data_IF_711533354428
#
_entry.id   IF_711533354428
#
_cell.length_a   1.000
_cell.length_b   1.000
_cell.length_c   1.000
_cell.angle_alpha   90.00
_cell.angle_beta   90.00
_cell.angle_gamma   90.00
#
_symmetry.space_group_name_H-M   'P 1'
#
loop_
_entity.id
_entity.type
_entity.pdbx_description
1 polymer ?
#
# COMPACT_ATOMS: atom_id res chain seq x y z
N UNK A 1 3.41 29.78 14.17
CA UNK A 1 3.08 28.41 14.99
C UNK A 1 3.98 27.35 14.11
N UNK A 2 5.02 26.06 15.18
CA UNK A 2 5.80 25.15 14.59
C UNK A 2 4.84 24.47 13.13
N UNK A 3 5.04 24.10 12.87
CA UNK A 3 4.69 23.00 11.41
C UNK A 3 4.89 21.66 12.46
N UNK A 4 3.17 20.99 12.77
CA UNK A 4 3.32 19.99 13.64
C UNK A 4 4.14 18.89 12.42
N UNK A 5 4.90 18.49 13.38
CA UNK A 5 5.62 17.33 12.10
C UNK A 5 5.09 16.07 12.13
N UNK A 6 5.25 15.25 11.24
CA UNK A 6 4.59 13.93 10.68
C UNK A 6 5.01 13.21 11.74
N UNK A 7 4.27 12.08 11.88
CA UNK A 7 3.90 11.03 12.88
C UNK A 7 5.28 9.87 12.24
N UNK A 8 5.85 10.22 11.24
CA UNK A 8 6.64 9.34 10.02
C UNK A 8 7.94 9.61 10.83
N UNK A 9 8.27 10.89 11.03
CA UNK A 9 9.30 11.64 11.28
C UNK A 9 9.85 11.14 13.00
N UNK A 10 8.82 10.86 13.47
CA UNK A 10 9.42 10.01 14.67
C UNK A 10 9.34 8.66 14.84
N UNK A 11 8.40 7.97 13.97
CA UNK A 11 9.15 6.44 13.23
C UNK A 11 10.67 6.55 12.47
N UNK A 12 10.75 7.28 11.56
CA UNK A 12 12.36 7.21 11.32
C UNK A 12 13.37 7.61 12.52
N UNK A 13 13.54 8.75 13.38
CA UNK A 13 13.93 8.35 14.58
C UNK A 13 14.19 7.43 14.99
N UNK A 14 12.71 6.10 15.51
CA UNK A 14 13.24 5.27 16.08
C UNK A 14 13.92 4.12 15.29
N UNK A 15 13.89 4.13 13.66
CA UNK A 15 14.53 3.45 13.14
C UNK A 15 16.04 3.72 13.23
N UNK A 16 16.20 5.08 13.54
CA UNK A 16 17.89 5.11 13.16
C UNK A 16 18.36 4.96 14.62
N UNK A 17 17.45 4.73 15.86
CA UNK A 17 17.98 4.66 16.93
C UNK A 17 18.28 3.31 17.74
N UNK A 18 19.65 3.49 18.96
CA UNK A 18 19.91 2.57 19.44
C UNK A 18 18.41 1.47 20.72
N UNK A 19 18.66 0.69 20.96
CA UNK A 19 17.60 0.02 22.12
C UNK A 19 17.26 0.95 22.61
N UNK A 20 19.10 1.73 24.07
CA UNK A 20 18.18 2.23 25.07
C UNK A 20 17.78 3.83 24.56
N UNK A 21 17.76 3.94 23.64
CA UNK A 21 17.21 4.92 23.26
C UNK A 21 15.77 5.38 22.88
N UNK A 22 15.37 3.99 21.72
CA UNK A 22 14.25 3.56 21.48
C UNK A 22 13.24 3.52 23.15
N UNK A 23 14.49 2.85 23.83
CA UNK A 23 13.04 2.38 25.48
C UNK A 23 12.59 4.14 26.28
N UNK A 24 13.88 4.95 25.77
CA UNK A 24 13.76 6.15 26.28
C UNK A 24 12.54 6.75 25.29
N UNK A 25 12.76 7.17 24.17
CA UNK A 25 11.79 7.70 23.30
C UNK A 25 9.95 7.15 23.66
N UNK A 26 9.79 5.56 23.78
CA UNK A 26 8.67 5.39 24.30
C UNK A 26 8.60 5.18 25.46
N UNK A 27 9.04 5.70 26.71
CA UNK A 27 8.97 5.65 27.54
C UNK A 27 7.15 6.23 28.11
N UNK A 28 6.65 6.90 27.48
CA UNK A 28 5.50 7.56 27.80
C UNK A 28 4.12 6.63 27.39
N UNK A 29 4.79 5.79 26.47
CA UNK A 29 3.98 4.40 25.56
C UNK A 29 3.49 3.72 26.21
N UNK A 30 2.05 3.52 26.27
CA UNK A 30 1.20 2.11 26.81
C UNK A 30 1.78 0.84 26.50
N UNK A 31 1.56 -0.46 27.02
CA UNK A 31 2.41 -1.31 27.25
C UNK A 31 1.69 -1.65 25.64
N UNK A 32 0.48 -1.75 24.68
CA UNK A 32 -0.50 -2.16 23.92
C UNK A 32 0.18 -0.82 22.47
N UNK A 33 0.92 0.08 22.77
CA UNK A 33 1.01 1.29 21.73
C UNK A 33 2.90 0.22 21.00
N UNK A 34 3.53 0.50 22.05
CA UNK A 34 4.60 -0.31 22.33
C UNK A 34 4.90 -1.67 21.40
N UNK A 35 4.02 -2.25 22.13
CA UNK A 35 3.64 -3.73 20.96
C UNK A 35 3.42 -3.35 19.49
N UNK A 36 3.09 -2.58 18.99
CA UNK A 36 1.99 -2.50 18.04
C UNK A 36 3.66 -1.81 16.84
N UNK A 37 4.28 -0.37 17.93
CA UNK A 37 5.66 -0.03 17.27
C UNK A 37 6.49 -1.08 17.15
N UNK A 38 6.75 -1.76 18.19
CA UNK A 38 7.92 -2.49 17.96
C UNK A 38 7.40 -3.86 16.91
N UNK A 39 6.47 -4.11 16.41
CA UNK A 39 6.32 -4.95 15.60
C UNK A 39 6.48 -4.53 14.20
N UNK A 40 6.22 -3.03 14.04
CA UNK A 40 6.71 -2.31 12.91
C UNK A 40 8.17 -1.77 12.56
N UNK A 41 8.65 -1.51 14.01
CA UNK A 41 9.98 -1.17 13.58
C UNK A 41 10.59 -2.63 13.41
N UNK A 42 10.31 -3.82 13.46
CA UNK A 42 10.73 -5.08 12.90
C UNK A 42 10.47 -5.49 11.87
N UNK A 43 9.14 -5.24 11.17
CA UNK A 43 9.34 -4.95 9.84
C UNK A 43 9.56 -4.12 9.21
N UNK A 44 9.76 -2.66 9.18
CA UNK A 44 10.68 -1.71 8.43
C UNK A 44 12.22 -1.95 8.48
N UNK A 45 12.50 -2.62 9.52
CA UNK A 45 14.03 -2.85 9.83
C UNK A 45 14.38 -3.84 9.02
N UNK A 46 13.67 -4.88 8.64
CA UNK A 46 13.74 -5.95 6.99
C UNK A 46 13.71 -5.56 5.83
N UNK A 47 13.09 -4.44 5.48
CA UNK A 47 12.97 -3.41 4.58
C UNK A 47 14.30 -3.29 3.85
N UNK A 48 14.62 -3.29 2.49
CA UNK A 48 15.64 -2.29 1.51
C UNK A 48 15.77 -1.30 1.64
N UNK A 49 16.67 -0.20 2.63
CA UNK A 49 16.86 1.40 2.95
C UNK A 49 15.90 1.86 1.67
N UNK A 50 15.86 1.69 0.61
CA UNK A 50 15.24 2.80 -0.50
C UNK A 50 13.88 2.10 -0.70
N UNK A 51 13.27 1.34 -0.28
CA UNK A 51 11.79 0.23 -0.17
C UNK A 51 11.77 0.88 1.35
N UNK A 52 12.34 1.06 2.67
CA UNK A 52 11.48 1.56 3.78
C UNK A 52 10.97 2.59 3.41
N UNK A 53 12.23 4.13 2.79
CA UNK A 53 11.77 5.20 3.14
C UNK A 53 10.80 5.41 1.83
N UNK A 54 11.09 5.10 0.83
CA UNK A 54 9.37 5.18 0.03
C UNK A 54 8.48 4.27 0.89
N UNK A 55 8.27 3.67 0.85
CA UNK A 55 6.93 3.50 1.90
C UNK A 55 7.00 4.22 2.88
N UNK A 56 7.66 4.92 4.00
CA UNK A 56 7.55 5.80 4.76
C UNK A 56 7.31 7.21 4.06
N UNK A 57 7.72 7.48 3.24
CA UNK A 57 7.48 9.12 2.74
C UNK A 57 6.17 9.00 1.83
N UNK A 58 5.88 7.69 1.48
CA UNK A 58 4.36 7.39 1.05
C UNK A 58 3.17 7.57 2.58
N UNK A 59 3.46 7.32 3.38
CA UNK A 59 3.00 7.30 4.13
C UNK A 59 2.57 8.78 4.93
N UNK A 60 4.12 9.58 4.32
CA UNK A 60 3.96 11.28 5.23
C UNK A 60 3.30 11.94 4.60
N UNK A 61 3.34 11.67 3.14
CA UNK A 61 2.73 12.65 1.89
C UNK A 61 0.75 12.01 2.47
N UNK A 62 0.55 10.71 2.50
CA UNK A 62 -1.12 10.79 2.96
C UNK A 62 -1.42 11.42 4.27
N UNK A 63 -0.48 11.45 5.11
CA UNK A 63 -0.54 12.19 6.34
C UNK A 63 -1.10 13.81 5.98
N UNK A 64 -0.13 14.26 5.32
CA UNK A 64 -0.43 15.85 4.06
C UNK A 64 -1.48 15.90 3.38
N UNK A 65 -1.99 14.90 2.66
CA UNK A 65 -2.84 14.95 1.34
C UNK A 65 -4.28 14.86 2.29
N UNK A 66 -4.43 13.86 3.07
CA UNK A 66 -6.01 13.56 3.09
C UNK A 66 -6.72 15.00 4.10
N UNK A 67 -5.92 15.37 5.01
CA UNK A 67 -7.09 16.68 5.58
C UNK A 67 -6.69 17.59 4.35
N UNK A 68 -6.48 17.82 3.47
CA UNK A 68 -6.21 18.85 2.60
C UNK A 68 -7.42 18.65 1.29
N UNK A 69 -7.69 17.46 1.28
CA UNK A 69 -8.58 16.55 0.40
C UNK A 69 -10.23 17.37 0.66
N UNK A 70 -9.93 17.21 2.29
CA UNK A 70 -11.18 17.49 2.81
C UNK A 70 -11.66 18.90 3.07
N UNK A 71 -10.00 19.75 2.32
CA UNK A 71 -11.36 21.34 2.69
C UNK A 71 -10.79 21.62 0.88
N UNK A 72 -12.26 22.60 1.20
CA UNK A 72 -12.26 23.44 -0.08
C UNK A 72 -11.13 24.40 -0.70
N UNK A 73 -11.15 24.15 -1.85
CA UNK A 73 -9.18 24.57 -2.95
C UNK A 73 -9.10 25.99 -1.82
N UNK A 74 -10.18 26.81 -1.29
CA UNK A 74 -9.68 27.95 -1.12
C UNK A 74 -9.47 28.40 0.27
N UNK A 75 -9.31 26.65 1.08
CA UNK A 75 -9.10 27.14 2.34
C UNK A 75 -8.11 26.22 2.39
N UNK A 76 -7.54 25.71 1.97
CA UNK A 76 -6.41 24.89 1.66
C UNK A 76 -4.54 25.84 1.72
N UNK A 77 -4.73 26.92 1.68
CA UNK A 77 -3.02 27.63 2.19
C UNK A 77 -2.82 27.64 3.08
N UNK A 78 -3.55 27.49 4.13
CA UNK A 78 -2.69 28.04 5.69
C UNK A 78 -2.24 26.22 5.73
N UNK A 79 -2.91 25.05 5.38
CA UNK A 79 -2.40 24.03 5.77
C UNK A 79 -1.05 23.33 4.78
N UNK A 80 -1.25 24.29 4.06
CA UNK A 80 -0.34 24.02 2.67
C UNK A 80 0.92 24.14 3.07
N UNK A 81 1.02 25.26 4.11
CA UNK A 81 2.40 25.69 4.60
C UNK A 81 2.98 24.68 5.88
N UNK A 82 1.80 23.53 6.02
CA UNK A 82 2.68 22.57 7.09
C UNK A 82 3.55 21.42 5.95
N UNK A 83 3.26 21.41 4.78
CA UNK A 83 3.41 20.71 3.86
C UNK A 83 5.67 21.06 3.72
N UNK A 84 6.10 19.85 3.85
CA UNK A 84 7.29 20.40 3.87
C UNK A 84 8.06 20.72 2.07
N UNK A 85 8.43 21.87 1.76
CA UNK A 85 8.79 22.44 0.64
C UNK A 85 9.38 21.72 -0.49
N UNK A 86 9.92 20.94 -0.42
CA UNK A 86 10.46 19.20 -1.12
C UNK A 86 8.71 18.71 -1.68
N UNK A 87 7.66 18.35 -0.93
CA UNK A 87 7.11 17.78 -1.40
C UNK A 87 5.40 18.92 -1.79
N UNK A 88 5.60 20.17 -1.18
CA UNK A 88 4.78 21.08 -1.92
C UNK A 88 4.05 20.71 -3.26
N UNK A 89 5.24 20.70 -4.51
CA UNK A 89 4.78 20.39 -5.92
C UNK A 89 3.96 19.02 -6.48
N UNK A 90 4.40 18.12 -5.32
CA UNK A 90 3.89 16.75 -6.12
C UNK A 90 2.33 16.99 -5.11
N UNK A 91 2.34 17.24 -3.91
CA UNK A 91 0.92 17.43 -3.11
C UNK A 91 0.15 18.52 -4.05
N UNK A 92 0.28 19.76 -4.59
CA UNK A 92 -0.28 20.57 -5.52
C UNK A 92 -0.94 20.15 -6.85
N UNK A 93 0.17 19.08 -7.28
CA UNK A 93 -0.52 17.77 -8.60
C UNK A 93 -1.49 17.38 -7.67
N UNK A 94 -0.94 16.16 -7.10
CA UNK A 94 -2.58 15.60 -6.36
C UNK A 94 -3.83 15.92 -6.00
N UNK A 95 -3.05 17.46 -5.54
CA UNK A 95 -4.87 17.97 -5.15
C UNK A 95 -5.83 18.81 -6.54
N UNK A 96 -4.65 19.17 -7.17
CA UNK A 96 -5.58 19.25 -8.62
C UNK A 96 -6.13 18.37 -9.12
N UNK A 97 -5.47 17.09 -9.41
CA UNK A 97 -6.27 15.84 -10.04
C UNK A 97 -7.83 15.36 -9.09
N UNK A 98 -7.39 15.78 -7.82
CA UNK A 98 -8.62 15.81 -6.69
C UNK A 98 -9.68 16.70 -6.80
N UNK A 99 -9.49 17.67 -7.58
CA UNK A 99 -10.57 18.93 -7.50
C UNK A 99 -11.05 18.68 -8.89
N UNK A 100 -10.60 17.72 -9.78
CA UNK A 100 -11.45 17.74 -11.13
C UNK A 100 -12.56 16.11 -10.95
N UNK A 101 -12.14 15.65 -9.99
CA UNK A 101 -13.25 14.54 -9.36
C UNK A 101 -14.77 14.62 -8.98
N UNK A 102 -15.94 14.59 -9.55
CA UNK A 102 -17.33 14.77 -9.18
C UNK A 102 -17.18 14.06 -7.22
N UNK A 103 -18.28 14.61 -6.45
CA UNK A 103 -18.57 14.33 -5.09
C UNK A 103 -18.57 12.77 -5.10
N UNK A 104 -19.25 12.41 -5.71
CA UNK A 104 -19.21 10.62 -5.66
C UNK A 104 -18.20 10.23 -5.87
N UNK A 105 -16.90 10.34 -6.65
CA UNK A 105 -16.00 9.75 -7.06
C UNK A 105 -14.90 10.16 -5.67
N UNK A 106 -14.97 11.12 -5.07
CA UNK A 106 -14.49 11.66 -3.77
C UNK A 106 -14.65 11.00 -2.84
N UNK A 107 -16.13 10.72 -2.52
CA UNK A 107 -16.34 10.05 -1.64
C UNK A 107 -15.97 8.33 -1.40
N UNK A 108 -15.93 7.69 -2.72
CA UNK A 108 -15.82 6.70 -3.25
C UNK A 108 -13.85 5.97 -2.67
N UNK A 109 -13.40 7.74 -3.08
CA UNK A 109 -11.76 7.20 -2.81
C UNK A 109 -11.29 7.36 -1.35
N UNK A 110 -12.05 8.34 -1.23
CA UNK A 110 -11.89 8.93 0.48
C UNK A 110 -12.51 7.16 1.50
N UNK A 111 -13.41 6.91 0.98
CA UNK A 111 -13.74 5.77 1.76
C UNK A 111 -13.20 4.20 1.38
N UNK A 112 -11.69 4.46 0.66
CA UNK A 112 -10.82 3.41 -0.07
C UNK A 112 -9.53 3.57 0.22
N UNK A 113 -8.81 3.16 1.58
CA UNK A 113 -7.99 2.89 2.26
C UNK A 113 -6.57 2.70 1.05
N UNK A 114 -7.08 1.84 0.19
CA UNK A 114 -6.10 1.27 -1.33
C UNK A 114 -5.99 2.56 -2.59
N UNK A 115 -7.20 3.25 -2.28
CA UNK A 115 -6.97 4.50 -3.32
C UNK A 115 -6.02 5.40 -2.54
N UNK A 116 -6.51 6.12 -1.22
CA UNK A 116 -5.60 6.68 -0.87
C UNK A 116 -3.86 6.50 -0.42
N UNK A 117 -3.72 5.14 -0.44
CA UNK A 117 -2.67 4.95 -0.41
C UNK A 117 -1.75 5.10 -1.89
N UNK A 118 -2.49 4.67 -2.90
CA UNK A 118 -2.31 5.00 -4.15
C UNK A 118 -1.81 6.58 -4.58
N UNK A 119 -2.77 7.29 -4.65
CA UNK A 119 -2.51 8.42 -4.50
C UNK A 119 -1.74 9.36 -4.40
N UNK A 120 -1.23 8.79 -2.28
CA UNK A 120 -0.08 9.13 -1.68
C UNK A 120 1.05 8.84 -1.97
N UNK A 121 1.15 8.27 -3.19
CA UNK A 121 2.82 7.57 -3.78
C UNK A 121 3.49 8.38 -3.99
N UNK A 122 4.71 8.30 -4.17
CA UNK A 122 5.96 9.16 -4.64
C UNK A 122 5.82 8.47 -6.08
N UNK A 123 6.52 9.69 -6.54
CA UNK A 123 6.59 9.32 -8.46
C UNK A 123 7.45 8.22 -8.54
N UNK A 124 8.87 8.34 -8.30
CA UNK A 124 9.78 7.18 -8.75
C UNK A 124 9.94 5.70 -7.47
N UNK A 125 9.35 4.75 -8.45
CA UNK A 125 9.33 3.59 -7.16
C UNK A 125 10.98 3.42 -6.65
N UNK A 126 11.82 2.81 -6.21
CA UNK A 126 13.19 2.59 -5.83
C UNK A 126 13.56 1.46 -6.95
N UNK A 127 14.36 1.66 -7.54
CA UNK A 127 15.08 0.84 -8.25
C UNK A 127 15.36 -0.89 -7.20
N UNK A 128 15.01 -1.70 -7.62
CA UNK A 128 15.16 -2.66 -6.56
C UNK A 128 16.49 -3.36 -7.32
N UNK A 129 17.76 -3.36 -7.08
CA UNK A 129 18.85 -4.34 -7.23
C UNK A 129 18.11 -6.00 -7.72
N UNK A 130 18.74 -6.67 -8.36
CA UNK A 130 17.70 -7.96 -8.14
C UNK A 130 18.16 -8.46 -6.93
N UNK A 131 19.49 -8.85 -6.30
CA UNK A 131 20.58 -9.19 -5.29
C UNK A 131 19.76 -8.62 -3.80
N UNK A 132 18.63 -7.47 -3.83
CA UNK A 132 17.54 -6.86 -2.85
C UNK A 132 16.26 -7.35 -2.37
N UNK A 133 15.55 -8.11 -3.43
CA UNK A 133 15.21 -8.69 -3.49
C UNK A 133 15.03 -9.94 -2.99
N UNK A 134 14.75 -9.75 -1.24
CA UNK A 134 14.32 -11.19 -0.25
C UNK A 134 13.20 -11.40 0.30
N UNK A 135 12.24 -11.21 -0.31
CA UNK A 135 10.91 -10.71 -0.32
C UNK A 135 9.75 -11.30 -0.94
N UNK A 136 10.75 -11.70 -2.53
CA UNK A 136 9.74 -12.33 -3.00
C UNK A 136 9.48 -13.38 -3.52
N UNK A 137 9.67 -14.31 -3.65
CA UNK A 137 10.01 -16.12 -3.98
C UNK A 137 10.16 -15.37 -5.18
N UNK A 138 11.00 -16.69 -5.50
CA UNK A 138 11.33 -17.18 -6.90
C UNK A 138 10.11 -17.68 -8.01
N UNK A 139 9.07 -18.21 -7.61
CA UNK A 139 7.70 -18.44 -8.39
C UNK A 139 7.16 -16.95 -8.56
N UNK A 140 6.67 -16.17 -7.36
CA UNK A 140 5.97 -15.18 -7.53
C UNK A 140 6.36 -14.39 -8.12
N UNK A 141 7.93 -13.93 -8.37
CA UNK A 141 8.89 -13.55 -9.43
C UNK A 141 8.55 -13.68 -10.82
N UNK A 142 8.58 -15.03 -10.50
CA UNK A 142 8.66 -15.24 -12.23
C UNK A 142 7.04 -15.07 -12.93
N UNK A 143 6.33 -14.88 -11.71
CA UNK A 143 4.80 -15.28 -11.93
C UNK A 143 4.05 -13.44 -12.06
N UNK A 144 4.95 -12.50 -11.51
CA UNK A 144 5.02 -10.86 -11.73
C UNK A 144 5.40 -10.57 -13.40
N UNK A 145 6.43 -11.59 -13.49
CA UNK A 145 7.03 -11.78 -15.11
C UNK A 145 6.60 -11.88 -16.18
N UNK A 146 5.82 -13.04 -15.64
CA UNK A 146 4.81 -13.53 -16.80
C UNK A 146 3.84 -12.32 -16.73
N UNK A 147 3.06 -12.27 -15.99
CA UNK A 147 1.99 -10.94 -16.00
C UNK A 147 2.17 -9.93 -16.43
N UNK A 148 3.47 -9.29 -16.06
CA UNK A 148 4.47 -8.52 -17.25
C UNK A 148 4.22 -8.31 -18.57
N UNK A 149 4.86 -9.04 -18.85
CA UNK A 149 5.46 -9.89 -20.08
C UNK A 149 4.24 -9.65 -20.90
N UNK A 150 3.11 -10.73 -20.48
CA UNK A 150 1.34 -10.82 -21.09
C UNK A 150 1.34 -9.22 -20.83
N UNK A 151 1.16 -8.14 -20.18
CA UNK A 151 0.37 -7.45 -20.08
C UNK A 151 1.29 -6.42 -21.39
N UNK A 152 2.75 -6.37 -20.66
CA UNK A 152 3.28 -5.65 -22.73
C UNK A 152 2.42 -6.41 -23.64
N UNK A 153 3.12 -7.67 -23.82
CA UNK A 153 2.60 -7.57 -25.22
C UNK A 153 0.84 -7.41 -25.80
N UNK A 154 -0.03 -7.18 -24.63
CA UNK A 154 -0.98 -6.79 -25.03
C UNK A 154 -1.40 -5.63 -26.19
N UNK A 155 -2.00 -5.24 -27.11
CA UNK A 155 -2.29 -4.06 -27.97
C UNK A 155 -2.48 -2.80 -26.81
N UNK A 156 -2.27 -1.83 -27.28
CA UNK A 156 -2.71 -0.68 -26.50
C UNK A 156 -3.97 -0.42 -25.98
N UNK A 157 -5.21 -0.55 -27.06
CA UNK A 157 -5.88 -0.22 -27.29
C UNK A 157 -6.83 -1.06 -26.21
N UNK A 158 -6.27 -2.61 -26.05
CA UNK A 158 -6.59 -3.92 -24.87
C UNK A 158 -6.01 -3.17 -23.35
N UNK A 159 -4.79 -2.89 -23.71
CA UNK A 159 -4.56 -2.44 -22.63
C UNK A 159 -5.40 -1.33 -21.55
N UNK A 160 -5.67 -0.04 -22.44
CA UNK A 160 -6.48 0.74 -21.90
C UNK A 160 -7.88 0.14 -21.45
N UNK A 161 -8.31 -0.94 -22.25
CA UNK A 161 -9.54 -1.13 -21.73
C UNK A 161 -9.49 -2.11 -20.53
N UNK A 162 -8.67 -2.89 -20.34
CA UNK A 162 -8.09 -3.61 -19.40
C UNK A 162 -7.71 -2.55 -18.09
N UNK A 163 -7.25 -1.76 -18.13
CA UNK A 163 -6.79 -1.05 -17.36
C UNK A 163 -7.74 0.10 -16.53
N UNK A 164 -9.26 0.12 -17.68
CA UNK A 164 -10.70 0.78 -17.62
C UNK A 164 -11.18 0.08 -16.58
N UNK A 165 -11.25 -1.63 -17.00
CA UNK A 165 -12.03 -2.23 -16.01
C UNK A 165 -11.61 -2.28 -15.02
N UNK A 166 -10.26 -1.99 -14.26
CA UNK A 166 -9.61 -2.39 -13.49
C UNK A 166 -9.73 -1.16 -12.42
N UNK A 167 -9.40 -0.20 -13.03
CA UNK A 167 -10.21 1.40 -12.37
C UNK A 167 -12.05 0.67 -12.01
N UNK A 168 -12.63 0.31 -12.78
CA UNK A 168 -14.28 0.13 -12.47
C UNK A 168 -14.33 -1.33 -11.05
N UNK A 169 -13.52 -2.02 -10.87
CA UNK A 169 -13.73 -2.91 -10.15
C UNK A 169 -13.27 -2.30 -8.97
N UNK A 170 -12.42 -0.95 -8.37
CA UNK A 170 -11.93 -0.33 -7.56
C UNK A 170 -13.76 0.29 -6.90
N UNK A 171 -14.45 0.69 -8.20
CA UNK A 171 -15.80 1.33 -7.90
C UNK A 171 -16.70 0.28 -7.41
N UNK A 172 -16.46 -1.34 -7.76
CA UNK A 172 -17.32 -1.99 -7.54
C UNK A 172 -17.96 -1.83 -5.93
N UNK A 173 -19.15 -1.79 -5.06
CA UNK A 173 -19.96 -2.79 -4.01
C UNK A 173 -18.96 -3.74 -3.37
N UNK A 174 -19.22 -4.12 -1.98
CA UNK A 174 -18.64 -5.20 -1.40
C UNK A 174 -19.38 -6.19 -1.61
N UNK A 175 -20.87 -5.67 -2.40
CA UNK A 175 -21.84 -6.75 -2.68
C UNK A 175 -21.76 -7.29 -4.18
N UNK A 176 -21.11 -6.64 -5.16
CA UNK A 176 -20.54 -6.93 -6.76
C UNK A 176 -19.35 -7.76 -6.36
N UNK A 177 -18.26 -7.01 -5.75
CA UNK A 177 -16.93 -7.52 -5.57
C UNK A 177 -17.45 -9.51 -5.14
N UNK A 178 -18.21 -9.78 -4.30
CA UNK A 178 -18.84 -11.18 -3.47
C UNK A 178 -19.56 -11.56 -4.67
N UNK A 179 -20.08 -11.50 -5.78
CA UNK A 179 -20.42 -11.27 -7.13
C UNK A 179 -19.56 -12.30 -7.55
N UNK A 180 -18.68 -11.39 -7.80
CA UNK A 180 -17.58 -11.61 -8.91
C UNK A 180 -16.78 -13.02 -7.81
N UNK A 181 -16.77 -12.90 -7.00
CA UNK A 181 -16.26 -14.70 -6.08
C UNK A 181 -17.30 -15.78 -6.10
N UNK A 182 -18.71 -15.50 -6.57
CA UNK A 182 -19.41 -16.01 -7.19
C UNK A 182 -19.56 -16.76 -8.99
N UNK A 183 -18.20 -15.83 -9.52
CA UNK A 183 -17.79 -16.66 -10.65
C UNK A 183 -17.67 -17.95 -10.41
N UNK A 184 -16.76 -18.78 -9.43
CA UNK A 184 -16.55 -20.06 -9.19
C UNK A 184 -17.78 -20.70 -9.30
N UNK A 185 -17.76 -21.81 -10.21
CA UNK A 185 -18.81 -22.96 -10.13
C UNK A 185 -18.85 -23.95 -8.85
N UNK A 186 -20.14 -24.47 -8.34
CA UNK A 186 -19.73 -25.46 -7.16
C UNK A 186 -19.01 -26.35 -7.66
N UNK A 187 -18.64 -27.01 -8.65
CA UNK A 187 -17.44 -27.86 -8.86
C UNK A 187 -16.37 -27.54 -8.68
N UNK A 188 -15.96 -26.47 -8.91
CA UNK A 188 -14.26 -25.97 -9.08
C UNK A 188 -14.36 -25.89 -7.10
N UNK A 189 -15.06 -24.92 -6.58
CA UNK A 189 -15.32 -24.65 -4.82
C UNK A 189 -15.52 -26.50 -4.33
N UNK A 190 -15.95 -27.64 -4.84
CA UNK A 190 -15.43 -28.75 -4.04
C UNK A 190 -14.40 -29.49 -4.15
N UNK A 191 -14.08 -29.05 -5.77
CA UNK A 191 -12.47 -29.29 -6.47
C UNK A 191 -11.56 -28.70 -5.59
N UNK A 192 -11.57 -27.52 -5.15
CA UNK A 192 -10.61 -26.94 -4.29
C UNK A 192 -10.76 -27.54 -2.56
N UNK A 193 -11.91 -27.90 -2.11
CA UNK A 193 -12.31 -28.18 -1.15
C UNK A 193 -11.70 -29.56 -0.60
N UNK A 194 -11.52 -30.62 -2.08
CA UNK A 194 -10.71 -31.97 -1.83
C UNK A 194 -9.63 -31.97 -1.44
N UNK A 195 -8.90 -30.92 -2.83
CA UNK A 195 -7.45 -30.63 -2.38
C UNK A 195 -6.76 -29.98 -1.64
N UNK A 196 -7.80 -29.35 -0.86
CA UNK A 196 -7.26 -28.65 0.81
C UNK A 196 -7.74 -30.16 1.55
N UNK A 197 -8.36 -30.86 1.68
CA UNK A 197 -8.51 -32.07 2.26
C UNK A 197 -7.58 -33.35 2.10
N UNK A 198 -7.59 -33.49 1.17
CA UNK A 198 -6.21 -34.57 0.93
C UNK A 198 -4.92 -33.47 1.18
N UNK A 199 -4.65 -32.46 1.23
CA UNK A 199 -3.50 -31.87 1.64
C UNK A 199 -3.26 -31.85 3.54
N UNK A 200 -4.40 -31.62 3.65
CA UNK A 200 -4.88 -31.67 5.21
C UNK A 200 -4.21 -33.33 5.95
N UNK A 201 -4.61 -34.36 4.87
CA UNK A 201 -4.24 -35.94 5.34
C UNK A 201 -3.21 -36.57 5.37
N UNK A 202 -1.89 -35.32 4.57
CA UNK A 202 -0.33 -35.52 4.49
C UNK A 202 0.42 -35.78 5.36
N UNK A 203 1.59 -36.92 5.84
CA UNK A 203 2.51 -36.31 7.02
C UNK A 203 3.61 -34.73 6.37
N UNK A 204 3.68 -34.19 7.45
CA UNK A 204 4.78 -32.88 7.27
C UNK A 204 5.65 -32.96 6.08
N UNK A 205 6.50 -34.52 6.13
CA UNK A 205 7.42 -34.31 5.18
C UNK A 205 7.27 -34.71 3.62
N UNK A 206 6.08 -35.01 3.48
CA UNK A 206 4.88 -35.17 2.20
C UNK A 206 4.61 -33.59 2.16
N UNK A 207 4.29 -32.75 3.08
CA UNK A 207 3.48 -31.59 2.74
C UNK A 207 4.93 -30.65 1.91
N UNK A 208 5.94 -30.73 2.15
CA UNK A 208 6.97 -30.13 1.97
C UNK A 208 6.87 -30.41 1.01
N UNK A 209 7.21 -31.50 0.19
CA UNK A 209 7.56 -31.72 -1.30
C UNK A 209 6.76 -31.87 -2.23
N UNK A 210 5.17 -31.28 -1.89
CA UNK A 210 4.24 -31.04 -2.80
C UNK A 210 4.14 -29.48 -3.31
N UNK A 211 5.01 -28.65 -1.89
CA UNK A 211 5.77 -26.99 -2.62
C UNK A 211 6.70 -27.59 -3.66
#
# INVERSE_FOLDING_TARGET
MPVSRSPVEFFRNLLEATPAEVEQLLKDRTVEQRRVIDQKLVEYRLLPPPIREWRLKATELRWYLLPLMKLRPEARGALMLTVPEVDRPLVEIRLRQWDLLGEQEREEMLASETALRYLARPVTPPSIEPGQLNLVSAEERAQIERTLAHWRSLPEPRRQQLAGKFGEFFTLSTAEKNRTLGLFTASERAQMQLTLQSFASLPPAERDQCL
#
